data_IF_724899992187
#
_entry.id   IF_724899992187
#
_cell.length_a   1.000
_cell.length_b   1.000
_cell.length_c   1.000
_cell.angle_alpha   90.00
_cell.angle_beta   90.00
_cell.angle_gamma   90.00
#
_symmetry.space_group_name_H-M   'P 1'
#
loop_
_entity.id
_entity.type
_entity.pdbx_description
1 polymer ?
#
# COMPACT_ATOMS: atom_id res chain seq x y z
N UNK A 1 55.11 -37.74 -27.83
CA UNK A 1 55.29 -37.17 -29.48
C UNK A 1 54.52 -35.83 -29.66
N UNK A 2 54.85 -34.82 -29.71
CA UNK A 2 54.66 -33.63 -29.36
C UNK A 2 54.03 -33.55 -30.39
N UNK A 3 52.45 -33.11 -30.98
CA UNK A 3 52.46 -32.70 -32.31
C UNK A 3 52.53 -30.92 -32.54
N UNK A 4 53.32 -30.67 -33.59
CA UNK A 4 53.41 -29.29 -33.50
C UNK A 4 52.17 -28.36 -34.24
N UNK A 5 51.81 -27.35 -33.39
CA UNK A 5 50.78 -26.33 -33.83
C UNK A 5 51.80 -25.88 -34.83
N UNK A 6 51.13 -25.73 -35.84
CA UNK A 6 50.94 -24.83 -37.17
C UNK A 6 50.55 -23.61 -36.85
N UNK A 7 50.56 -22.57 -36.46
CA UNK A 7 49.64 -21.28 -36.68
C UNK A 7 49.80 -20.37 -38.00
N UNK A 8 48.94 -20.56 -38.52
CA UNK A 8 49.08 -19.50 -39.74
C UNK A 8 48.04 -18.04 -39.89
N UNK A 9 49.18 -16.95 -39.86
CA UNK A 9 48.68 -15.69 -39.58
C UNK A 9 47.85 -15.57 -41.16
N UNK A 10 46.43 -15.76 -40.78
CA UNK A 10 45.92 -14.33 -41.66
C UNK A 10 45.90 -13.34 -41.58
N UNK A 11 46.74 -12.33 -42.10
CA UNK A 11 46.68 -11.05 -42.45
C UNK A 11 45.90 -10.41 -43.24
N UNK A 12 44.70 -9.52 -42.45
CA UNK A 12 44.91 -8.58 -43.53
C UNK A 12 43.37 -8.33 -44.08
N UNK A 13 42.25 -7.86 -43.60
CA UNK A 13 41.01 -7.74 -44.92
C UNK A 13 39.93 -7.31 -44.07
N UNK A 14 39.42 -5.90 -43.38
CA UNK A 14 38.46 -5.44 -43.07
C UNK A 14 37.14 -6.39 -42.36
N UNK A 15 36.89 -6.42 -40.90
CA UNK A 15 35.70 -6.36 -40.31
C UNK A 15 34.86 -7.62 -40.62
N UNK A 16 35.41 -8.73 -39.30
CA UNK A 16 34.55 -9.81 -39.19
C UNK A 16 34.64 -10.18 -37.57
N UNK A 17 33.40 -9.74 -37.19
CA UNK A 17 32.91 -10.57 -35.95
C UNK A 17 33.56 -11.60 -35.35
N UNK A 18 34.57 -11.10 -33.70
CA UNK A 18 35.54 -12.38 -33.61
C UNK A 18 34.06 -12.89 -32.30
N UNK A 19 33.47 -14.35 -32.74
CA UNK A 19 32.83 -15.09 -32.12
C UNK A 19 33.15 -16.10 -31.56
N UNK A 20 33.71 -16.41 -30.44
CA UNK A 20 34.04 -17.87 -29.72
C UNK A 20 33.44 -18.98 -29.02
N UNK A 21 33.19 -19.49 -30.27
CA UNK A 21 32.30 -20.98 -30.55
C UNK A 21 32.47 -21.94 -29.61
N UNK A 22 32.14 -22.36 -28.08
CA UNK A 22 32.47 -23.38 -27.59
C UNK A 22 31.43 -24.65 -27.52
N UNK A 23 31.84 -25.36 -28.30
CA UNK A 23 30.57 -26.97 -28.65
C UNK A 23 31.28 -27.53 -27.27
N UNK A 24 30.09 -27.83 -26.35
CA UNK A 24 29.71 -28.52 -25.49
C UNK A 24 28.45 -29.12 -25.87
N UNK A 25 28.63 -30.87 -25.97
CA UNK A 25 28.06 -31.82 -26.50
C UNK A 25 26.36 -31.45 -26.11
N UNK A 26 25.64 -31.75 -27.15
CA UNK A 26 23.89 -31.85 -27.68
C UNK A 26 23.34 -30.67 -26.75
N UNK A 27 23.20 -29.90 -27.37
CA UNK A 27 21.85 -29.03 -27.55
C UNK A 27 22.16 -27.60 -27.88
N UNK A 28 21.25 -27.18 -28.80
CA UNK A 28 21.25 -25.71 -29.06
C UNK A 28 21.10 -24.69 -28.26
N UNK A 29 21.83 -24.33 -27.31
CA UNK A 29 21.45 -22.30 -26.54
C UNK A 29 21.96 -22.06 -27.06
N UNK A 30 20.98 -21.04 -27.76
CA UNK A 30 21.54 -20.13 -28.38
C UNK A 30 21.22 -18.84 -27.31
N UNK A 31 22.41 -17.61 -26.70
CA UNK A 31 22.51 -17.13 -25.90
C UNK A 31 21.78 -15.60 -26.27
N UNK A 32 20.91 -15.49 -25.70
CA UNK A 32 20.02 -14.16 -26.11
C UNK A 32 20.83 -12.95 -26.01
N UNK A 33 21.50 -12.32 -26.46
CA UNK A 33 22.28 -11.01 -25.81
C UNK A 33 21.29 -9.84 -25.56
N UNK A 34 20.46 -9.57 -24.57
CA UNK A 34 20.68 -7.73 -23.81
C UNK A 34 20.92 -7.17 -24.81
N UNK A 35 20.57 -6.49 -25.71
CA UNK A 35 20.89 -5.25 -26.61
C UNK A 35 20.17 -4.30 -25.15
N UNK A 36 21.41 -3.46 -24.61
CA UNK A 36 21.17 -2.17 -24.12
C UNK A 36 21.07 -1.32 -25.10
N UNK A 37 20.39 -0.43 -25.87
CA UNK A 37 20.84 0.75 -26.56
C UNK A 37 19.59 2.05 -26.19
N UNK A 38 20.02 3.12 -25.47
CA UNK A 38 19.00 3.81 -25.08
C UNK A 38 18.86 4.82 -25.79
N UNK A 39 17.45 5.42 -25.81
CA UNK A 39 16.65 6.70 -26.67
C UNK A 39 15.89 7.24 -25.68
N UNK A 40 15.82 8.51 -25.38
CA UNK A 40 15.83 9.44 -24.53
C UNK A 40 14.50 10.02 -24.46
N UNK A 41 13.50 9.05 -24.07
CA UNK A 41 12.37 10.44 -23.56
C UNK A 41 12.18 10.14 -22.39
N UNK A 42 12.29 11.17 -21.62
CA UNK A 42 11.75 10.70 -20.11
C UNK A 42 10.54 10.53 -19.85
N UNK A 43 10.30 9.67 -20.75
CA UNK A 43 8.67 8.58 -19.81
C UNK A 43 9.55 8.12 -18.22
N UNK A 44 9.48 9.41 -17.45
CA UNK A 44 9.01 9.61 -15.95
C UNK A 44 7.75 8.07 -16.31
N UNK A 45 8.15 7.05 -16.01
CA UNK A 45 7.03 5.96 -15.15
C UNK A 45 6.85 7.19 -13.73
N UNK A 46 5.82 7.84 -13.77
CA UNK A 46 5.38 8.30 -12.93
C UNK A 46 4.15 7.25 -12.85
N UNK A 47 4.48 6.10 -11.87
CA UNK A 47 3.20 5.44 -11.33
C UNK A 47 2.90 6.01 -10.41
N UNK A 48 1.80 6.74 -10.91
CA UNK A 48 1.06 7.75 -9.65
C UNK A 48 0.14 6.59 -8.73
N UNK A 49 1.47 6.34 -7.51
CA UNK A 49 0.93 6.32 -6.83
C UNK A 49 -0.17 6.69 -5.97
N UNK A 50 -1.54 5.78 -5.59
CA UNK A 50 -2.45 6.48 -4.98
C UNK A 50 -2.61 6.01 -3.58
N UNK A 51 -3.02 7.08 -2.77
CA UNK A 51 -2.80 6.94 -1.50
C UNK A 51 -4.09 6.09 -0.55
N UNK A 52 -4.01 5.25 -0.09
CA UNK A 52 -5.09 4.27 0.85
C UNK A 52 -5.89 5.29 1.14
N UNK A 53 -7.52 5.01 1.23
CA UNK A 53 -8.03 5.10 2.18
C UNK A 53 -8.73 4.11 3.50
N UNK A 54 -8.34 4.58 4.75
CA UNK A 54 -8.48 3.49 5.49
C UNK A 54 -9.70 3.91 6.81
N UNK A 55 -10.39 3.24 7.30
CA UNK A 55 -11.51 3.06 8.35
C UNK A 55 -11.65 1.65 8.73
N UNK A 56 -11.98 1.95 10.05
CA UNK A 56 -12.47 0.80 10.76
C UNK A 56 -13.85 0.72 11.44
N UNK A 57 -14.59 -0.74 11.33
CA UNK A 57 -15.74 -1.09 11.00
C UNK A 57 -15.92 -2.38 12.63
N UNK A 58 -16.52 -2.56 12.92
CA UNK A 58 -17.22 -3.56 13.77
C UNK A 58 -17.65 -5.26 12.67
N UNK A 59 -16.98 -5.97 13.11
CA UNK A 59 -16.63 -7.36 12.46
C UNK A 59 -17.93 -8.00 12.55
N UNK A 60 -19.09 -9.55 12.25
CA UNK A 60 -19.90 -9.99 12.66
C UNK A 60 -18.83 -11.02 14.30
N UNK A 61 -20.29 -10.32 15.12
CA UNK A 61 -19.88 -11.16 16.55
C UNK A 61 -19.82 -12.70 16.25
N UNK A 62 -18.41 -13.19 16.95
CA UNK A 62 -18.50 -14.73 17.13
C UNK A 62 -19.03 -15.65 18.18
N UNK A 63 -19.70 -14.29 19.15
CA UNK A 63 -19.90 -15.06 20.79
C UNK A 63 -20.35 -14.07 21.85
N UNK A 64 -20.69 -14.24 22.63
CA UNK A 64 -20.88 -12.91 23.65
C UNK A 64 -19.50 -12.80 24.27
N UNK A 65 -19.09 -11.99 24.91
CA UNK A 65 -18.34 -11.03 24.88
C UNK A 65 -17.26 -10.74 24.21
N UNK A 66 -16.72 -11.02 22.84
CA UNK A 66 -16.25 -11.68 22.20
C UNK A 66 -16.43 -10.40 20.83
N UNK A 67 -14.96 -9.83 20.08
CA UNK A 67 -15.85 -9.16 19.06
C UNK A 67 -14.68 -8.99 17.96
N UNK A 68 -15.15 -8.73 16.89
CA UNK A 68 -13.99 -8.57 15.83
C UNK A 68 -13.99 -7.18 15.24
N UNK A 69 -12.79 -7.06 15.11
CA UNK A 69 -12.19 -5.28 14.64
C UNK A 69 -12.40 -5.84 13.39
N UNK A 70 -12.35 -4.90 12.18
CA UNK A 70 -11.84 -4.62 10.63
C UNK A 70 -11.76 -3.52 10.68
N UNK A 71 -10.23 -3.76 10.02
CA UNK A 71 -9.84 -2.69 9.08
C UNK A 71 -9.70 -2.68 7.47
N UNK A 72 -10.24 -1.81 7.43
CA UNK A 72 -10.35 -1.13 5.54
C UNK A 72 -9.20 -0.59 5.09
N UNK A 73 -8.59 -0.78 4.26
CA UNK A 73 -8.05 -0.29 3.43
C UNK A 73 -8.39 -0.25 1.86
N UNK A 74 -8.58 1.16 1.28
CA UNK A 74 -9.28 1.22 -0.30
C UNK A 74 -8.89 2.60 -1.01
N UNK A 75 -8.76 1.57 -2.43
CA UNK A 75 -7.93 3.14 -3.43
C UNK A 75 -6.54 3.04 -3.50
N UNK A 76 -6.03 2.10 -3.38
CA UNK A 76 -4.91 2.21 -2.77
C UNK A 76 -3.99 1.69 -4.65
N UNK A 77 -2.64 1.91 -5.18
CA UNK A 77 -2.12 1.55 -5.79
C UNK A 77 -0.43 1.77 -5.57
N UNK A 78 0.75 1.09 -6.09
CA UNK A 78 0.06 -0.36 -6.17
C UNK A 78 -0.48 -1.68 -4.83
N UNK A 79 -0.65 -2.36 -5.66
CA UNK A 79 -0.81 -3.66 -4.86
C UNK A 79 -0.18 -4.37 -4.35
N UNK A 80 1.33 -3.65 -3.68
CA UNK A 80 1.90 -4.00 -2.17
C UNK A 80 1.39 -3.09 -1.15
N UNK A 81 0.74 -3.18 0.09
CA UNK A 81 0.32 -2.50 0.95
C UNK A 81 0.73 -3.90 2.47
N UNK A 82 1.19 -2.59 3.17
CA UNK A 82 0.80 -3.96 4.80
C UNK A 82 -0.43 -3.05 5.67
N UNK A 83 -1.06 -4.26 6.46
CA UNK A 83 -2.02 -3.82 6.90
C UNK A 83 -2.06 -4.24 8.28
N UNK A 84 -1.76 -4.42 9.36
CA UNK A 84 -1.69 -5.27 10.57
C UNK A 84 -2.68 -4.62 11.79
N UNK A 85 -2.87 -4.92 12.55
CA UNK A 85 -3.22 -4.90 14.09
C UNK A 85 -2.24 -4.86 15.19
N UNK A 86 -2.02 -3.25 15.42
CA UNK A 86 -1.41 -3.41 16.84
C UNK A 86 -2.02 -2.65 17.93
N UNK A 87 -1.07 -3.14 19.07
CA UNK A 87 -1.00 -2.89 20.43
C UNK A 87 0.05 -2.00 20.83
N UNK A 88 0.09 -0.53 21.10
CA UNK A 88 1.02 0.17 20.88
C UNK A 88 1.93 -0.14 20.03
N UNK A 89 3.05 -0.47 19.81
CA UNK A 89 4.06 -1.11 18.89
C UNK A 89 4.17 -2.34 18.73
N UNK A 90 3.43 -3.24 19.02
CA UNK A 90 3.28 -4.59 18.74
C UNK A 90 1.69 -5.17 17.88
N UNK A 91 2.51 -6.13 16.99
CA UNK A 91 1.87 -6.89 16.29
C UNK A 91 0.97 -7.69 16.94
N UNK A 92 -0.48 -8.04 16.71
CA UNK A 92 -1.44 -8.83 16.96
C UNK A 92 -1.47 -10.32 15.90
N UNK A 93 -0.68 -11.73 15.96
CA UNK A 93 -0.77 -12.17 15.60
C UNK A 93 -2.11 -12.90 14.93
N UNK A 94 -3.27 -12.86 16.19
CA UNK A 94 -4.65 -12.74 15.36
C UNK A 94 -5.16 -12.16 14.10
N UNK A 95 -4.34 -11.21 13.67
CA UNK A 95 -4.66 -10.59 12.60
C UNK A 95 -4.80 -11.24 11.57
N UNK A 96 -6.01 -11.57 10.69
CA UNK A 96 -6.57 -12.15 9.75
C UNK A 96 -6.61 -11.10 8.54
N UNK A 97 -5.83 -11.43 7.26
CA UNK A 97 -5.78 -10.37 6.26
C UNK A 97 -6.67 -11.30 5.31
N UNK A 98 -7.82 -10.87 4.48
CA UNK A 98 -8.02 -11.29 3.28
C UNK A 98 -7.59 -10.71 2.01
N UNK A 99 -8.23 -11.72 1.14
CA UNK A 99 -7.09 -11.12 -0.15
C UNK A 99 -7.48 -10.54 -0.78
N UNK A 100 -6.60 -9.76 -1.47
CA UNK A 100 -6.81 -8.36 -2.01
C UNK A 100 -7.87 -8.48 -3.26
N UNK A 101 -8.64 -6.94 -3.37
CA UNK A 101 -9.70 -7.32 -4.29
C UNK A 101 -9.65 -5.90 -5.50
N UNK A 102 -9.74 -6.48 -6.31
CA UNK A 102 -9.12 -5.23 -7.03
C UNK A 102 -10.75 -4.44 -7.23
N UNK A 103 -10.20 -2.51 -8.02
CA UNK A 103 -11.75 -2.13 -7.89
C UNK A 103 -11.68 -1.92 -9.73
N UNK A 104 -12.71 -1.21 -10.12
CA UNK A 104 -12.94 -0.84 -11.28
C UNK A 104 -12.33 -0.14 -11.73
N UNK A 105 -11.43 0.61 -11.16
CA UNK A 105 -10.77 2.25 -11.37
C UNK A 105 -9.30 1.94 -11.48
N UNK A 106 -9.31 0.49 -11.32
CA UNK A 106 -7.49 0.23 -11.20
C UNK A 106 -6.90 0.35 -9.67
N UNK A 107 -7.85 0.43 -8.79
CA UNK A 107 -7.27 0.32 -7.33
C UNK A 107 -7.92 -1.03 -6.52
N UNK A 108 -7.18 -1.11 -5.28
CA UNK A 108 -7.07 -2.45 -4.62
C UNK A 108 -7.86 -1.77 -3.24
N UNK A 109 -8.67 -3.17 -2.84
CA UNK A 109 -9.22 -3.20 -1.56
C UNK A 109 -8.10 -4.41 -0.89
N UNK A 110 -8.16 -4.24 0.79
CA UNK A 110 -7.95 -5.24 1.79
C UNK A 110 -8.80 -4.93 2.77
N UNK A 111 -9.26 -5.51 3.65
CA UNK A 111 -9.82 -6.08 4.79
C UNK A 111 -8.70 -6.78 5.87
N UNK A 112 -8.67 -6.47 6.84
CA UNK A 112 -7.37 -6.98 8.03
C UNK A 112 -8.66 -7.14 9.03
N UNK A 113 -9.08 -8.30 9.39
CA UNK A 113 -9.63 -8.62 11.05
C UNK A 113 -8.79 -8.45 11.95
N UNK A 114 -9.60 -8.67 13.10
CA UNK A 114 -8.63 -9.05 14.38
C UNK A 114 -9.85 -9.62 15.36
N UNK A 115 -9.99 -10.42 15.74
CA UNK A 115 -10.66 -11.27 17.08
C UNK A 115 -10.75 -11.05 18.50
N UNK A 116 -10.92 -10.18 19.38
CA UNK A 116 -10.55 -9.89 20.83
C UNK A 116 -11.79 -10.19 22.15
N UNK A 117 -11.34 -10.25 23.07
CA UNK A 117 -12.58 -9.88 24.07
C UNK A 117 -12.66 -8.76 23.71
N UNK A 118 -13.99 -8.23 23.83
CA UNK A 118 -14.71 -6.58 23.99
C UNK A 118 -14.29 -6.01 24.95
N UNK A 119 -13.49 -6.30 26.46
CA UNK A 119 -13.08 -5.69 27.39
C UNK A 119 -11.43 -5.35 27.04
N UNK A 120 -10.88 -5.73 26.16
CA UNK A 120 -9.50 -5.73 25.36
C UNK A 120 -9.39 -5.30 24.47
N UNK A 121 -10.89 -4.48 23.42
CA UNK A 121 -10.50 -4.07 22.38
C UNK A 121 -9.66 -2.70 22.20
N UNK A 122 -10.39 -1.61 23.56
CA UNK A 122 -9.39 -0.47 24.16
C UNK A 122 -8.07 -0.45 23.68
N UNK A 123 -7.51 0.59 22.99
CA UNK A 123 -6.14 0.29 22.74
C UNK A 123 -5.54 -0.51 21.93
N UNK A 124 -6.48 -0.95 21.02
CA UNK A 124 -6.56 -1.30 19.67
C UNK A 124 -6.03 -0.30 18.36
N UNK A 125 -4.94 -0.50 17.75
CA UNK A 125 -4.92 0.15 16.39
C UNK A 125 -4.34 -0.54 15.23
N UNK A 126 -5.16 -0.07 13.87
CA UNK A 126 -4.91 -0.40 12.80
C UNK A 126 -3.96 0.45 12.28
N UNK A 127 -2.38 0.02 12.08
CA UNK A 127 -1.32 0.40 11.13
C UNK A 127 -1.73 0.13 9.82
N UNK A 128 -1.25 1.07 8.81
CA UNK A 128 -1.37 1.00 7.13
C UNK A 128 -0.19 1.72 6.97
N UNK A 129 1.10 0.53 5.98
CA UNK A 129 1.61 1.27 5.20
C UNK A 129 2.00 1.24 3.61
N UNK A 130 2.20 2.24 3.25
CA UNK A 130 2.22 1.93 1.61
C UNK A 130 3.10 2.91 0.88
N UNK A 131 3.30 2.30 0.03
CA UNK A 131 4.77 2.90 -1.00
C UNK A 131 3.77 5.07 -1.10
N UNK A 132 2.98 4.69 -1.48
CA UNK A 132 2.25 6.54 -1.90
C UNK A 132 2.36 7.07 -0.47
N UNK A 133 2.51 6.49 0.69
CA UNK A 133 2.46 7.29 2.02
C UNK A 133 4.38 7.78 2.12
N UNK A 134 4.83 7.22 1.49
CA UNK A 134 6.57 7.27 2.15
C UNK A 134 6.54 6.67 3.72
N UNK A 135 7.15 7.69 4.54
CA UNK A 135 7.47 7.25 5.64
C UNK A 135 6.32 7.51 6.83
N UNK A 136 5.10 7.90 6.37
CA UNK A 136 3.72 8.12 7.25
C UNK A 136 2.72 7.30 6.90
N UNK A 137 2.74 6.64 8.55
CA UNK A 137 1.66 5.26 8.57
C UNK A 137 0.23 6.31 9.01
N UNK A 138 -0.65 5.50 8.49
CA UNK A 138 -1.89 5.37 8.45
C UNK A 138 -2.48 4.85 9.67
N UNK A 139 -2.50 5.61 11.21
CA UNK A 139 -2.77 4.85 12.25
C UNK A 139 -4.36 4.99 12.45
N UNK A 140 -5.11 4.27 12.83
CA UNK A 140 -6.61 4.22 13.40
C UNK A 140 -6.44 3.59 14.71
N UNK A 141 -6.94 4.06 15.41
CA UNK A 141 -7.54 3.71 17.08
C UNK A 141 -8.60 3.34 16.66
N UNK A 142 -9.10 2.20 17.66
CA UNK A 142 -10.49 1.70 17.82
C UNK A 142 -10.87 2.43 19.01
N UNK A 143 -12.50 2.91 18.93
CA UNK A 143 -13.25 3.28 19.90
C UNK A 143 -12.51 4.65 19.77
N UNK A 144 -11.76 5.39 19.14
CA UNK A 144 -11.53 6.97 18.86
C UNK A 144 -12.67 7.31 17.59
N UNK A 145 -14.16 7.27 18.21
CA UNK A 145 -15.08 7.85 16.86
C UNK A 145 -15.00 9.67 17.61
N UNK A 146 -14.20 10.07 16.88
CA UNK A 146 -13.85 11.17 16.66
C UNK A 146 -15.49 12.11 16.50
N UNK A 147 -15.93 12.78 17.35
CA UNK A 147 -17.07 13.34 17.74
C UNK A 147 -17.03 14.74 17.47
N UNK A 148 -17.39 14.37 15.97
CA UNK A 148 -18.44 15.44 14.67
C UNK A 148 -19.18 15.91 15.45
N UNK A 149 -20.31 15.37 16.26
CA UNK A 149 -21.77 15.55 16.80
C UNK A 149 -21.05 16.10 17.90
N UNK A 150 -20.17 16.14 18.99
CA UNK A 150 -19.81 17.21 19.82
C UNK A 150 -19.75 18.82 19.44
N UNK A 151 -18.73 18.71 18.20
CA UNK A 151 -18.54 19.61 17.25
C UNK A 151 -19.80 20.68 16.87
N UNK A 152 -20.68 19.79 15.94
CA UNK A 152 -21.64 20.23 15.91
C UNK A 152 -22.60 20.86 16.82
N UNK A 153 -22.90 20.14 18.01
CA UNK A 153 -23.56 21.05 19.29
C UNK A 153 -22.87 21.89 19.90
N UNK A 154 -21.63 22.21 19.48
CA UNK A 154 -20.78 23.20 20.27
C UNK A 154 -21.07 24.35 19.67
N UNK A 155 -20.75 24.09 18.32
CA UNK A 155 -21.55 25.61 17.46
C UNK A 155 -22.78 25.96 17.03
N UNK A 156 -23.33 25.05 17.07
CA UNK A 156 -24.82 25.41 16.43
C UNK A 156 -25.59 26.02 17.70
N UNK A 157 -25.58 25.20 19.23
CA UNK A 157 -26.00 25.87 20.19
C UNK A 157 -25.47 27.22 20.29
N UNK A 158 -24.05 27.93 20.58
CA UNK A 158 -23.96 29.00 20.66
C UNK A 158 -24.67 30.23 19.61
N UNK A 159 -24.48 29.57 18.05
CA UNK A 159 -24.80 30.62 17.00
C UNK A 159 -26.32 31.01 17.16
N UNK A 160 -27.82 30.17 17.69
CA UNK A 160 -28.64 30.00 17.93
C UNK A 160 -28.53 30.66 19.08
N UNK A 161 -27.85 30.99 20.36
CA UNK A 161 -28.20 32.01 21.06
C UNK A 161 -27.73 32.84 20.78
N UNK A 162 -26.77 33.60 19.97
CA UNK A 162 -26.67 35.32 19.81
C UNK A 162 -27.73 35.36 18.38
N UNK A 163 -27.99 34.88 17.83
CA UNK A 163 -29.29 35.16 17.01
C UNK A 163 -30.48 35.39 17.69
N UNK A 164 -30.76 34.65 18.91
CA UNK A 164 -31.90 35.10 19.83
C UNK A 164 -31.44 36.50 20.20
N UNK A 165 -30.43 36.13 20.97
CA UNK A 165 -30.15 37.64 22.09
C UNK A 165 -29.83 39.18 21.18
N UNK A 166 -29.07 38.52 19.66
CA UNK A 166 -29.69 39.98 18.42
C UNK A 166 -31.21 39.93 18.11
N UNK A 167 -31.70 39.56 17.98
CA UNK A 167 -33.02 39.66 17.61
C UNK A 167 -34.05 40.36 18.67
N UNK A 168 -33.90 39.60 19.87
CA UNK A 168 -34.67 40.31 21.37
C UNK A 168 -34.38 41.71 21.27
N UNK A 169 -32.41 41.94 21.64
CA UNK A 169 -32.85 43.33 21.64
C UNK A 169 -33.41 44.11 20.64
N UNK A 170 -33.09 43.70 19.44
CA UNK A 170 -33.72 44.29 18.31
C UNK A 170 -34.98 44.75 18.61
N UNK A 171 -36.00 43.86 18.77
CA UNK A 171 -36.91 43.71 19.82
C UNK A 171 -37.25 44.80 20.94
N UNK A 172 -36.63 44.93 21.24
CA UNK A 172 -36.67 45.73 22.48
C UNK A 172 -36.18 47.58 22.32
N UNK A 173 -35.35 47.53 20.68
CA UNK A 173 -35.09 49.30 21.03
C UNK A 173 -36.24 49.82 19.58
#
# INVERSE_FOLDING_TARGET
>A
MPFQFRTRRRQGGEGIMGGRFLEVGKGCLSKVTVESASESSSVSLVSSAVRPEAWLSPGPSPGPGRLVLVCHASGFYPKPIWVTWMRGEREQQGTQRSDVVPHADGTWYLRVSLEVEAREAPGLSCRVRHSSLGDQDIVLYWGHRSSVGWIFLAVTVPLLLLAGLTFWARKRR
#
